data_IF_369768310024
#
_entry.id   IF_369768310024
#
_cell.length_a   1.000
_cell.length_b   1.000
_cell.length_c   1.000
_cell.angle_alpha   90.00
_cell.angle_beta   90.00
_cell.angle_gamma   90.00
#
_symmetry.space_group_name_H-M   'P 1'
#
loop_
_entity.id
_entity.type
_entity.pdbx_description
1 polymer ?
#
# COMPACT_ATOMS: atom_id res chain seq x y z
N UNK A 1 -13.51 6.25 -1.03
CA UNK A 1 -14.16 4.88 -1.73
C UNK A 1 -14.67 3.70 -1.05
N UNK A 2 -13.65 3.46 -0.04
CA UNK A 2 -14.17 1.97 0.89
C UNK A 2 -15.38 2.36 1.82
N UNK A 3 -14.85 3.73 2.35
CA UNK A 3 -16.34 4.04 3.33
C UNK A 3 -17.66 3.96 2.60
N UNK A 4 -17.50 4.38 1.27
CA UNK A 4 -18.93 4.87 0.12
C UNK A 4 -19.15 3.24 0.36
N UNK A 5 -18.73 2.20 0.15
CA UNK A 5 -19.12 1.16 0.02
C UNK A 5 -19.17 0.05 1.24
N UNK A 6 -19.26 0.74 2.77
CA UNK A 6 -19.96 0.78 3.89
C UNK A 6 -18.70 0.18 4.88
N UNK A 7 -17.17 0.08 4.18
CA UNK A 7 -16.03 0.03 5.34
C UNK A 7 -16.15 0.36 6.02
N UNK A 8 -15.70 0.19 7.59
CA UNK A 8 -14.81 1.19 8.51
C UNK A 8 -13.61 1.02 8.09
N UNK A 9 -12.89 2.78 7.54
CA UNK A 9 -11.47 2.44 7.53
C UNK A 9 -10.91 3.15 8.44
N UNK A 10 -9.48 2.67 8.95
CA UNK A 10 -9.27 3.21 10.44
C UNK A 10 -7.73 3.62 9.37
N UNK A 11 -6.95 4.86 9.55
CA UNK A 11 -6.14 5.33 8.79
C UNK A 11 -5.03 5.66 10.01
N UNK A 12 -3.53 5.03 9.76
CA UNK A 12 -2.77 4.91 10.83
C UNK A 12 -1.57 5.37 10.34
N UNK A 13 -0.46 5.85 11.10
CA UNK A 13 0.57 6.08 10.83
C UNK A 13 1.84 6.01 12.21
N UNK A 14 2.95 4.81 11.82
CA UNK A 14 3.67 4.55 12.86
C UNK A 14 4.59 5.86 14.16
N UNK A 15 4.13 5.48 14.96
CA UNK A 15 4.46 6.68 16.23
C UNK A 15 3.25 7.98 16.32
N UNK A 16 2.02 7.91 15.61
CA UNK A 16 1.22 8.78 16.44
C UNK A 16 -0.27 8.58 16.19
N UNK A 17 -0.49 9.27 17.37
CA UNK A 17 -2.12 8.84 17.92
C UNK A 17 -3.33 9.29 16.60
N UNK A 18 -4.23 9.25 17.27
CA UNK A 18 -5.64 9.01 16.78
C UNK A 18 -5.76 10.89 16.40
N UNK A 19 -6.38 11.10 15.62
CA UNK A 19 -6.48 12.67 15.47
C UNK A 19 -5.46 13.51 15.12
N UNK A 20 -4.13 13.44 15.18
CA UNK A 20 -2.89 13.69 14.95
C UNK A 20 -3.25 13.76 13.44
N UNK A 21 -2.47 14.40 12.66
CA UNK A 21 -2.35 14.97 11.01
C UNK A 21 -1.03 14.34 10.72
N UNK A 22 -0.85 13.74 9.44
CA UNK A 22 0.27 13.54 8.41
C UNK A 22 -0.21 14.84 6.87
N UNK A 23 1.36 15.06 6.88
CA UNK A 23 1.44 15.78 5.19
C UNK A 23 0.91 14.89 4.40
N UNK A 24 0.86 15.48 3.51
CA UNK A 24 0.73 14.42 2.41
C UNK A 24 1.07 15.34 1.45
N UNK A 25 1.40 14.65 -0.03
CA UNK A 25 2.71 15.27 -0.94
C UNK A 25 1.58 15.41 -1.97
N UNK A 26 1.90 16.02 -3.20
CA UNK A 26 1.44 16.22 -4.55
C UNK A 26 2.86 16.38 -5.30
N UNK A 27 2.70 15.15 -5.97
CA UNK A 27 3.75 14.76 -7.32
C UNK A 27 4.03 15.59 -8.39
N UNK A 28 4.79 15.96 -9.11
CA UNK A 28 4.80 15.96 -10.60
C UNK A 28 5.93 15.75 -11.10
N UNK A 29 5.43 16.13 -12.48
CA UNK A 29 6.73 15.43 -13.24
C UNK A 29 7.40 17.07 -14.16
N UNK A 30 7.09 17.83 -13.41
CA UNK A 30 7.33 19.00 -14.33
C UNK A 30 9.10 19.57 -14.63
N UNK A 31 9.60 19.58 -15.96
CA UNK A 31 10.64 19.76 -16.22
C UNK A 31 11.79 19.03 -15.87
N UNK A 32 12.24 18.19 -14.81
CA UNK A 32 13.52 17.27 -14.60
C UNK A 32 13.34 16.14 -14.79
N UNK A 33 13.95 15.53 -14.60
CA UNK A 33 14.04 13.65 -15.13
C UNK A 33 13.71 13.18 -14.12
N UNK A 34 13.47 13.65 -12.67
CA UNK A 34 12.47 13.12 -11.42
C UNK A 34 11.30 14.17 -11.01
N UNK A 35 10.78 13.60 -10.78
CA UNK A 35 9.10 14.63 -9.83
C UNK A 35 9.83 15.07 -8.74
N UNK A 36 8.92 16.27 -8.86
CA UNK A 36 9.17 17.29 -7.40
C UNK A 36 7.75 16.77 -6.68
N UNK A 37 8.02 17.12 -4.96
CA UNK A 37 7.11 17.11 -4.20
C UNK A 37 6.25 18.72 -3.89
N UNK A 38 5.20 19.05 -3.82
CA UNK A 38 4.47 20.39 -3.60
C UNK A 38 3.92 19.34 -1.85
N UNK A 39 3.78 20.49 -1.27
CA UNK A 39 2.56 19.95 -0.28
C UNK A 39 1.27 19.95 -0.70
N UNK A 40 0.49 18.59 -0.07
CA UNK A 40 -0.48 18.35 -0.44
C UNK A 40 -1.84 18.69 1.09
N UNK A 41 -2.71 17.90 1.24
CA UNK A 41 -3.02 18.56 2.50
C UNK A 41 -2.92 17.70 3.75
N UNK A 42 -3.36 18.23 4.72
CA UNK A 42 -3.18 17.81 6.33
C UNK A 42 -3.79 16.25 6.42
N UNK A 43 -4.02 15.18 6.38
CA UNK A 43 -4.45 14.06 6.61
C UNK A 43 -4.97 13.15 7.87
N UNK A 44 -6.15 13.49 8.59
CA UNK A 44 -6.33 13.19 9.50
C UNK A 44 -6.27 11.88 10.09
N UNK A 45 -5.43 11.08 10.65
CA UNK A 45 -5.59 9.77 11.80
C UNK A 45 -6.72 9.55 12.82
N UNK A 46 -7.03 8.18 11.87
CA UNK A 46 -8.42 7.74 12.49
C UNK A 46 -8.32 6.48 14.00
N UNK A 47 -7.47 6.10 13.84
CA UNK A 47 -6.98 5.87 14.85
C UNK A 47 -5.46 5.65 15.78
N UNK A 48 -4.83 5.31 16.80
CA UNK A 48 -3.99 5.08 17.24
C UNK A 48 -3.28 3.68 16.53
N UNK A 49 -2.00 3.78 15.81
CA UNK A 49 -1.33 3.07 15.36
C UNK A 49 -0.66 1.99 16.04
N UNK A 50 -0.58 1.92 17.63
CA UNK A 50 -0.08 0.96 18.49
C UNK A 50 -1.57 0.28 19.49
N UNK A 51 -2.67 0.71 18.94
CA UNK A 51 -3.77 0.28 19.38
C UNK A 51 -4.76 -0.98 18.02
N UNK A 52 -3.58 -1.03 16.85
CA UNK A 52 -3.65 -1.91 16.15
C UNK A 52 -4.10 -2.93 16.08
N UNK A 53 -5.34 -3.91 16.61
CA UNK A 53 -5.30 -5.60 16.41
C UNK A 53 -5.32 -6.24 15.27
N UNK A 54 -4.65 -6.98 14.72
CA UNK A 54 -4.78 -7.76 13.58
C UNK A 54 -6.00 -8.19 13.28
N UNK A 55 -6.53 -8.53 14.21
CA UNK A 55 -8.14 -9.75 14.46
C UNK A 55 -9.35 -8.62 14.02
N UNK A 56 -9.07 -7.73 14.18
CA UNK A 56 -10.12 -6.53 13.86
C UNK A 56 -10.35 -6.33 13.17
N UNK A 57 -9.16 -6.89 11.54
CA UNK A 57 -9.58 -6.02 10.35
C UNK A 57 -9.47 -7.22 9.27
N UNK A 58 -10.68 -7.04 8.15
CA UNK A 58 -10.75 -7.70 6.81
C UNK A 58 -9.61 -7.93 5.66
N UNK A 59 -8.65 -6.71 5.87
CA UNK A 59 -7.48 -6.31 4.63
C UNK A 59 -6.87 -5.29 5.39
N UNK A 60 -5.69 -4.87 4.31
CA UNK A 60 -4.69 -4.26 5.01
C UNK A 60 -4.71 -2.96 3.12
N UNK A 61 -4.75 -1.87 3.28
CA UNK A 61 -4.27 -0.81 2.10
C UNK A 61 -2.92 -0.27 2.87
N UNK A 62 -2.01 -0.51 2.08
CA UNK A 62 -0.37 -0.14 2.09
C UNK A 62 -0.68 1.34 0.84
N UNK A 63 0.02 2.66 1.49
CA UNK A 63 0.07 3.87 0.75
C UNK A 63 1.10 4.28 -0.39
N UNK A 64 1.04 4.36 -1.26
CA UNK A 64 2.84 5.08 -1.95
C UNK A 64 3.65 6.34 -1.18
N UNK A 65 3.63 6.97 -2.47
CA UNK A 65 4.72 8.54 -2.08
C UNK A 65 5.82 7.93 -1.10
N UNK A 66 6.01 8.45 0.20
CA UNK A 66 7.94 8.52 0.30
C UNK A 66 7.74 7.70 1.75
N UNK A 67 6.71 7.39 2.06
CA UNK A 67 6.82 6.90 3.45
C UNK A 67 6.77 5.75 3.31
N UNK A 68 6.66 4.76 2.37
CA UNK A 68 7.21 3.63 2.51
C UNK A 68 8.58 3.33 2.75
N UNK A 69 9.92 4.29 2.54
CA UNK A 69 10.95 4.29 3.09
C UNK A 69 11.15 4.54 4.33
N UNK A 70 9.68 5.02 5.09
CA UNK A 70 10.24 5.30 6.90
C UNK A 70 9.53 4.15 7.42
N UNK A 71 7.92 3.42 6.90
CA UNK A 71 7.33 2.56 7.50
C UNK A 71 8.25 1.39 7.41
N UNK A 72 8.93 1.10 6.50
CA UNK A 72 9.46 -0.11 6.49
C UNK A 72 10.61 -0.08 7.21
N UNK A 73 11.27 0.72 8.05
CA UNK A 73 11.86 0.50 9.61
C UNK A 73 11.55 0.14 10.52
N UNK A 74 10.22 -0.07 10.59
CA UNK A 74 9.39 -0.31 12.00
C UNK A 74 9.05 -1.40 11.91
N UNK A 75 9.48 -2.02 12.97
CA UNK A 75 9.39 -4.05 13.39
C UNK A 75 7.90 -3.87 13.15
N UNK A 76 7.11 -3.32 13.80
CA UNK A 76 5.54 -3.50 13.81
C UNK A 76 4.87 -3.56 12.67
N UNK A 77 5.26 -2.19 11.74
CA UNK A 77 5.21 -2.46 10.75
C UNK A 77 4.60 -3.55 10.07
N UNK A 78 6.15 -4.00 9.82
CA UNK A 78 6.85 -5.37 8.92
C UNK A 78 6.08 -6.12 9.39
N UNK A 79 6.23 -6.73 11.14
CA UNK A 79 5.34 -7.85 11.44
C UNK A 79 3.37 -7.64 11.02
N UNK A 80 2.75 -6.53 11.33
CA UNK A 80 1.59 -6.69 10.52
C UNK A 80 1.52 -6.89 9.33
N UNK A 81 2.58 -6.49 8.12
CA UNK A 81 2.35 -7.01 6.98
C UNK A 81 2.79 -8.22 6.54
N UNK A 82 3.37 -8.72 7.59
CA UNK A 82 3.42 -10.27 7.26
C UNK A 82 2.34 -10.80 7.97
N UNK A 83 1.80 -10.63 9.00
CA UNK A 83 0.42 -11.00 10.06
C UNK A 83 -0.95 -11.86 8.38
N UNK A 84 -1.30 -10.28 7.69
CA UNK A 84 -1.86 -10.05 7.00
C UNK A 84 -2.08 -10.61 6.00
N UNK A 85 -0.79 -10.61 5.06
CA UNK A 85 -0.31 -11.09 3.86
C UNK A 85 0.09 -13.11 4.36
N UNK A 86 0.16 -13.40 5.23
CA UNK A 86 0.20 -14.92 5.84
C UNK A 86 -0.95 -15.70 5.92
N UNK A 87 -2.05 -14.88 6.58
CA UNK A 87 -3.77 -15.18 6.72
C UNK A 87 -4.27 -15.46 5.53
N UNK A 88 -4.00 -14.80 4.61
CA UNK A 88 -4.61 -14.89 3.27
C UNK A 88 -5.56 -13.80 3.44
N UNK A 89 -5.84 -12.53 4.50
CA UNK A 89 -6.67 -11.48 4.17
C UNK A 89 -5.92 -10.49 2.92
N UNK A 90 -6.82 -9.60 2.25
CA UNK A 90 -6.26 -9.18 0.93
C UNK A 90 -5.02 -7.87 1.68
N UNK A 91 -4.55 -7.69 0.85
CA UNK A 91 -3.71 -6.59 1.16
C UNK A 91 -3.45 -6.24 -0.57
N UNK A 92 -3.95 -4.90 -0.53
CA UNK A 92 -3.50 -3.89 -1.25
C UNK A 92 -2.17 -2.87 -1.35
N UNK A 93 -1.24 -2.89 -2.18
CA UNK A 93 -0.25 -1.95 -1.92
C UNK A 93 0.10 -1.35 -3.05
N UNK A 94 0.43 0.14 -3.00
CA UNK A 94 0.29 0.81 -4.25
C UNK A 94 1.95 1.80 -4.64
N UNK A 95 2.29 1.77 -5.98
CA UNK A 95 3.05 2.50 -6.01
C UNK A 95 4.52 1.95 -5.05
N UNK A 96 5.40 3.08 -4.23
CA UNK A 96 6.23 2.18 -3.60
C UNK A 96 5.96 1.59 -2.39
N UNK A 97 4.44 1.29 -2.12
CA UNK A 97 4.20 0.19 -0.92
C UNK A 97 4.99 -1.13 -1.21
N UNK A 98 5.56 -1.52 -2.37
CA UNK A 98 6.17 -2.52 -2.78
C UNK A 98 7.85 -2.90 -1.83
N UNK A 99 8.28 -1.62 -1.37
CA UNK A 99 9.55 -1.25 -0.30
C UNK A 99 9.07 -2.01 1.27
N UNK A 100 7.95 -1.72 1.34
CA UNK A 100 7.23 -2.43 2.54
C UNK A 100 7.14 -3.99 2.74
N UNK A 101 6.49 -4.28 1.30
CA UNK A 101 6.13 -5.89 1.01
C UNK A 101 7.64 -6.62 0.80
N UNK A 102 8.69 -6.18 0.20
CA UNK A 102 9.72 -6.35 0.39
C UNK A 102 10.62 -6.64 1.56
N UNK A 103 10.54 -5.60 2.36
CA UNK A 103 11.01 -5.68 4.16
C UNK A 103 10.47 -6.80 4.94
N UNK A 104 9.44 -6.86 4.33
CA UNK A 104 8.80 -7.90 4.94
C UNK A 104 8.63 -9.35 4.76
N UNK A 105 9.50 -9.75 3.30
CA UNK A 105 9.64 -10.86 3.16
C UNK A 105 8.37 -11.80 2.36
N UNK A 106 7.94 -11.10 1.94
CA UNK A 106 6.66 -11.61 1.89
C UNK A 106 6.16 -11.77 0.28
N UNK A 107 7.17 -10.92 -0.47
CA UNK A 107 7.42 -11.28 -2.24
C UNK A 107 7.96 -12.29 -3.21
N UNK A 108 8.70 -13.39 -2.87
CA UNK A 108 9.46 -14.25 -3.18
C UNK A 108 7.92 -15.17 -3.43
N UNK A 109 8.62 -15.47 -5.14
CA UNK A 109 7.54 -16.06 -6.11
C UNK A 109 6.45 -15.64 -6.38
N UNK A 110 5.83 -14.96 -5.80
CA UNK A 110 4.81 -13.85 -5.91
C UNK A 110 4.59 -12.86 -7.28
N UNK A 111 3.61 -12.67 -7.84
CA UNK A 111 3.51 -11.74 -8.88
C UNK A 111 3.29 -10.39 -8.58
N UNK A 112 3.82 -9.40 -8.96
CA UNK A 112 3.28 -8.39 -8.35
C UNK A 112 3.83 -6.85 -9.49
N UNK A 113 3.29 -5.87 -9.14
CA UNK A 113 3.52 -4.56 -10.04
C UNK A 113 4.04 -3.59 -8.25
N UNK A 114 4.81 -2.73 -9.06
CA UNK A 114 5.22 -1.49 -8.39
C UNK A 114 5.78 -0.89 -9.02
N UNK A 115 5.73 0.65 -9.24
CA UNK A 115 6.72 1.83 -9.39
C UNK A 115 7.87 1.33 -10.34
N UNK A 116 7.95 1.22 -11.27
CA UNK A 116 8.67 1.41 -11.98
C UNK A 116 10.49 0.85 -11.32
N UNK A 117 10.79 2.41 -11.15
CA UNK A 117 12.18 1.81 -10.05
C UNK A 117 12.26 1.08 -9.25
N UNK A 118 11.32 0.76 -8.43
CA UNK A 118 11.64 -0.40 -7.72
C UNK A 118 11.23 -1.82 -8.50
N UNK A 119 11.31 -1.85 -9.33
CA UNK A 119 11.46 -3.66 -10.37
C UNK A 119 12.57 -4.01 -9.69
N UNK A 120 13.48 -3.33 -10.07
CA UNK A 120 14.87 -3.92 -9.43
C UNK A 120 14.89 -4.45 -8.08
N UNK A 121 14.64 -3.96 -7.04
CA UNK A 121 14.16 -4.22 -5.44
C UNK A 121 13.29 -5.29 -5.90
N UNK A 122 12.50 -5.45 -6.10
CA UNK A 122 11.09 -6.71 -6.20
C UNK A 122 11.77 -8.12 -7.07
N UNK A 123 12.62 -7.60 -7.66
CA UNK A 123 13.48 -9.27 -8.50
C UNK A 123 14.72 -9.95 -7.51
N UNK A 124 14.91 -8.10 -6.95
CA UNK A 124 16.11 -8.93 -6.36
C UNK A 124 15.75 -10.17 -4.34
N UNK A 125 14.35 -9.34 -4.02
CA UNK A 125 13.36 -10.07 -3.09
C UNK A 125 12.70 -11.12 -3.79
N UNK A 126 13.26 -11.85 -4.95
CA UNK A 126 12.49 -13.10 -5.27
C UNK A 126 11.11 -12.78 -6.27
N UNK A 127 10.35 -11.45 -5.95
CA UNK A 127 9.38 -11.45 -6.59
C UNK A 127 9.65 -11.54 -8.27
N UNK A 128 8.24 -11.76 -8.55
CA UNK A 128 7.94 -12.00 -9.76
C UNK A 128 7.51 -10.33 -10.52
N UNK A 129 7.83 -9.57 -10.43
CA UNK A 129 7.92 -8.40 -11.31
C UNK A 129 6.75 -8.03 -12.63
N UNK A 130 5.72 -8.08 -12.64
CA UNK A 130 4.77 -7.44 -13.60
C UNK A 130 4.56 -5.85 -14.00
N UNK A 131 5.14 -6.20 -15.71
CA UNK A 131 4.76 -4.51 -16.22
C UNK A 131 3.68 -4.64 -16.39
N UNK A 132 2.74 -3.50 -16.51
CA UNK A 132 1.72 -3.41 -16.57
C UNK A 132 1.71 -1.45 -16.72
N UNK A 133 0.04 -1.42 -17.14
CA UNK A 133 0.15 0.20 -17.73
C UNK A 133 0.04 0.69 -16.21
N UNK A 134 0.02 1.99 -16.46
CA UNK A 134 0.02 2.72 -14.46
C UNK A 134 -1.14 2.83 -14.38
N UNK A 135 -2.75 2.40 -15.20
CA UNK A 135 -3.72 2.20 -14.75
C UNK A 135 -3.94 1.15 -14.29
N UNK A 136 -3.31 -0.06 -14.61
CA UNK A 136 -3.89 -1.56 -14.26
C UNK A 136 -3.44 -1.63 -12.65
N UNK A 137 -3.81 -2.71 -12.49
CA UNK A 137 -3.51 -3.97 -10.97
C UNK A 137 -3.38 -5.29 -11.43
N UNK A 138 -2.20 -5.86 -11.04
CA UNK A 138 -2.10 -7.42 -10.69
C UNK A 138 -2.53 -7.56 -9.27
N UNK A 139 -3.69 -8.79 -9.24
CA UNK A 139 -3.46 -9.73 -8.45
C UNK A 139 -3.06 -11.22 -8.47
N UNK A 140 -2.53 -11.75 -7.27
CA UNK A 140 -1.57 -12.60 -6.98
C UNK A 140 -2.38 -13.23 -5.54
N UNK A 141 -3.16 -14.61 -5.75
CA UNK A 141 -3.89 -14.78 -4.31
C UNK A 141 -4.62 -13.62 -3.34
N UNK A 142 -4.42 -13.12 -2.32
CA UNK A 142 -4.46 -11.85 -1.70
C UNK A 142 -3.66 -10.90 -1.72
N UNK A 143 -2.78 -10.62 -2.68
CA UNK A 143 -1.65 -9.60 -2.82
C UNK A 143 -2.24 -8.74 -3.95
N UNK A 144 -2.71 -7.69 -3.97
CA UNK A 144 -2.88 -6.74 -4.63
C UNK A 144 -2.60 -5.63 -5.22
N UNK A 145 -1.64 -5.58 -6.02
CA UNK A 145 -0.97 -3.94 -6.32
C UNK A 145 -0.86 -3.50 -7.41
N UNK A 146 -0.58 -2.42 -7.64
CA UNK A 146 -0.43 -1.44 -8.76
C UNK A 146 0.79 -0.28 -9.15
N UNK A 147 1.00 0.01 -10.29
CA UNK A 147 1.95 1.02 -9.91
C UNK A 147 2.10 2.55 -9.51
N UNK A 148 0.83 3.12 -9.75
CA UNK A 148 0.69 4.15 -9.35
C UNK A 148 -0.57 4.99 -9.24
N UNK A 149 -1.07 6.13 -9.13
CA UNK A 149 -2.03 6.65 -8.09
C UNK A 149 -3.52 6.45 -9.80
N UNK A 150 -2.72 6.58 -10.98
CA UNK A 150 -3.71 6.03 -12.07
C UNK A 150 -4.48 4.92 -11.66
N UNK A 151 -4.08 3.84 -11.31
CA UNK A 151 -4.13 2.71 -10.72
C UNK A 151 -5.38 2.60 -9.61
N UNK A 152 -5.13 3.74 -8.84
CA UNK A 152 -6.28 3.70 -7.93
C UNK A 152 -7.81 3.08 -7.95
N UNK A 153 -8.43 3.02 -9.18
CA UNK A 153 -9.71 2.89 -9.61
C UNK A 153 -9.65 0.78 -9.58
N UNK A 154 -8.35 0.65 -10.10
CA UNK A 154 -8.40 -1.05 -10.60
C UNK A 154 -7.88 -1.74 -9.26
N UNK A 155 -6.93 -1.03 -8.60
CA UNK A 155 -6.26 -1.70 -6.97
C UNK A 155 -7.56 -1.73 -6.07
N UNK A 156 -8.41 -0.79 -6.03
CA UNK A 156 -9.29 -0.49 -5.02
C UNK A 156 -10.86 -1.39 -5.64
N UNK A 157 -10.95 -1.65 -7.06
CA UNK A 157 -12.34 -2.96 -7.69
C UNK A 157 -11.47 -3.87 -7.32
N UNK A 158 -10.17 -4.31 -7.44
CA UNK A 158 -9.92 -6.02 -7.01
C UNK A 158 -9.69 -5.90 -5.43
N UNK A 159 -9.41 -4.81 -4.78
CA UNK A 159 -9.15 -5.10 -3.76
C UNK A 159 -10.65 -5.36 -2.40
N UNK A 160 -11.62 -4.71 -3.32
CA UNK A 160 -13.18 -4.63 -2.70
C UNK A 160 -13.20 -6.59 -3.02
N UNK A 161 -13.20 -6.74 -4.54
CA UNK A 161 -13.52 -8.08 -4.74
C UNK A 161 -13.29 -8.89 -3.72
N UNK A 162 -11.47 -8.66 -3.24
CA UNK A 162 -10.97 -9.83 -2.52
C UNK A 162 -11.71 -9.69 -0.96
N UNK A 163 -12.59 -8.74 -0.77
CA UNK A 163 -13.27 -8.09 0.49
C UNK A 163 -14.59 -9.32 0.54
N UNK A 164 -14.86 -9.96 -0.62
CA UNK A 164 -15.81 -10.28 -0.57
C UNK A 164 -17.28 -9.42 -1.00
N UNK A 165 -17.02 -8.52 -1.89
CA UNK A 165 -18.35 -7.59 -2.19
C UNK A 165 -18.21 -8.12 -3.99
N UNK A 166 -19.32 -8.16 -4.33
CA UNK A 166 -20.04 -8.81 -5.25
C UNK A 166 -20.68 -7.25 -6.35
N UNK A 167 -20.16 -7.18 -7.21
CA UNK A 167 -20.59 -5.77 -8.08
C UNK A 167 -21.66 -6.48 -9.48
#
# INVERSE_FOLDING_TARGET
ALSMLGYQVDAVCPDKKEGEFIKTAIHDFEGDQTYTEKPGHLFKLTKTFDEVDFDDYVGLFITGGRSPEYIRMNHKVISLVKCFVRSGKPVAAICHAAQVLTAADVVCGRKLTCYPALAAEVKLAGGNYIEVAPDEAVVDCNLITSPAWPGNTAILREFVKALGCEF
#
